data_IF_564770008383
#
_entry.id   IF_564770008383
#
_cell.length_a   1.000
_cell.length_b   1.000
_cell.length_c   1.000
_cell.angle_alpha   90.00
_cell.angle_beta   90.00
_cell.angle_gamma   90.00
#
_symmetry.space_group_name_H-M   'P 1'
#
loop_
_entity.id
_entity.type
_entity.pdbx_description
1 polymer ?
#
# COMPACT_ATOMS: atom_id res chain seq x y z
N UNK A 1 -18.29 18.95 -26.32
CA UNK A 1 -18.80 17.42 -26.32
C UNK A 1 -17.66 16.45 -25.42
N UNK A 2 -17.99 16.38 -24.91
CA UNK A 2 -16.98 14.93 -23.89
C UNK A 2 -17.30 13.87 -25.07
N UNK A 3 -15.83 13.41 -25.58
CA UNK A 3 -15.78 12.45 -26.83
C UNK A 3 -15.44 11.17 -26.17
N UNK A 4 -14.50 10.82 -24.60
CA UNK A 4 -14.40 9.84 -24.09
C UNK A 4 -13.97 10.39 -22.88
N UNK A 5 -14.77 9.15 -21.76
CA UNK A 5 -15.06 9.40 -20.07
C UNK A 5 -14.76 8.00 -19.60
N UNK A 6 -13.48 8.27 -18.92
CA UNK A 6 -12.93 7.00 -18.09
C UNK A 6 -13.09 7.04 -16.60
N UNK A 7 -13.91 6.13 -15.51
CA UNK A 7 -14.26 6.47 -14.59
C UNK A 7 -13.70 5.46 -13.37
N UNK A 8 -12.87 5.65 -12.84
CA UNK A 8 -12.40 4.05 -11.86
C UNK A 8 -12.91 4.40 -10.81
N UNK A 9 -13.40 2.99 -9.82
CA UNK A 9 -14.04 2.75 -8.84
C UNK A 9 -13.38 1.30 -7.87
N UNK A 10 -13.32 1.23 -6.70
CA UNK A 10 -13.32 -0.12 -6.14
C UNK A 10 -14.22 -1.06 -6.56
N UNK A 11 -13.99 -1.93 -6.82
CA UNK A 11 -14.97 -2.90 -7.10
C UNK A 11 -16.34 -3.40 -6.40
N UNK A 12 -16.13 -2.84 -4.83
CA UNK A 12 -17.29 -2.72 -3.73
C UNK A 12 -18.14 -1.85 -3.61
N UNK A 13 -17.14 -0.81 -3.92
CA UNK A 13 -17.65 0.32 -4.18
C UNK A 13 -18.90 0.96 -5.49
N UNK A 14 -18.04 0.06 -6.71
CA UNK A 14 -19.65 0.06 -7.45
C UNK A 14 -20.87 -0.58 -7.64
N UNK A 15 -21.54 -0.70 -6.90
CA UNK A 15 -22.97 -1.13 -6.64
C UNK A 15 -24.01 -0.15 -6.46
N UNK A 16 -25.50 -0.89 -6.85
CA UNK A 16 -26.51 0.22 -6.86
C UNK A 16 -26.28 1.60 -7.92
N UNK A 17 -27.02 3.06 -7.17
CA UNK A 17 -26.75 4.09 -7.99
C UNK A 17 -25.56 4.51 -8.52
N UNK A 18 -24.25 4.09 -7.87
CA UNK A 18 -23.05 4.22 -8.39
C UNK A 18 -22.83 3.41 -9.96
N UNK A 19 -23.81 2.28 -10.40
CA UNK A 19 -23.71 1.90 -11.26
C UNK A 19 -23.95 2.76 -12.33
N UNK A 20 -23.06 3.12 -13.64
CA UNK A 20 -23.34 4.01 -14.71
C UNK A 20 -24.30 2.41 -15.90
N UNK A 21 -25.18 3.39 -16.11
CA UNK A 21 -25.76 2.19 -17.42
C UNK A 21 -24.98 2.61 -18.93
N UNK A 22 -25.49 2.12 -19.47
CA UNK A 22 -24.78 1.79 -21.03
C UNK A 22 -22.98 2.12 -20.63
N UNK A 23 -22.59 1.42 -20.25
CA UNK A 23 -20.80 1.73 -20.32
C UNK A 23 -20.26 0.60 -20.16
N UNK A 24 -19.45 0.39 -20.62
CA UNK A 24 -18.32 -0.68 -20.49
C UNK A 24 -17.62 -0.79 -19.11
N UNK A 25 -17.88 -1.83 -18.34
CA UNK A 25 -17.30 -2.02 -17.09
C UNK A 25 -15.95 -2.88 -17.92
N UNK A 26 -14.87 -2.38 -16.94
CA UNK A 26 -13.65 -3.80 -17.12
C UNK A 26 -13.08 -3.78 -15.94
N UNK A 27 -12.99 -4.86 -15.11
CA UNK A 27 -12.15 -5.43 -14.09
C UNK A 27 -10.44 -5.52 -14.51
N UNK A 28 -9.68 -4.18 -13.62
CA UNK A 28 -8.28 -4.53 -13.48
C UNK A 28 -7.89 -6.15 -12.36
N UNK A 29 -7.29 -6.86 -13.84
CA UNK A 29 -6.38 -8.38 -13.18
C UNK A 29 -5.35 -7.95 -12.10
N UNK A 30 -5.26 -8.49 -10.99
CA UNK A 30 -3.89 -8.68 -10.54
C UNK A 30 -2.48 -9.22 -11.08
N UNK A 31 -1.26 -8.26 -10.67
CA UNK A 31 -0.34 -8.99 -11.67
C UNK A 31 0.15 -10.32 -11.83
N UNK A 32 0.15 -10.60 -12.75
CA UNK A 32 0.47 -12.38 -13.47
C UNK A 32 2.45 -12.43 -13.09
N UNK A 33 3.04 -13.37 -12.84
CA UNK A 33 4.41 -13.24 -12.83
C UNK A 33 5.32 -12.48 -14.02
N UNK A 34 4.81 -12.72 -15.07
CA UNK A 34 5.15 -11.88 -16.19
C UNK A 34 5.15 -10.25 -16.23
N UNK A 35 3.95 -9.49 -15.44
CA UNK A 35 3.65 -8.11 -15.01
C UNK A 35 4.20 -7.76 -13.68
N UNK A 36 4.55 -9.15 -13.19
CA UNK A 36 5.71 -9.08 -11.69
C UNK A 36 7.11 -8.67 -12.43
N UNK A 37 7.70 -9.25 -12.85
CA UNK A 37 9.26 -9.15 -13.78
C UNK A 37 8.94 -7.97 -14.08
N UNK A 38 8.09 -7.84 -15.67
CA UNK A 38 8.17 -6.31 -15.98
C UNK A 38 8.23 -4.89 -15.41
N UNK A 39 7.16 -5.22 -14.30
CA UNK A 39 7.29 -4.02 -13.31
C UNK A 39 8.71 -3.42 -12.74
N UNK A 40 9.17 -4.51 -11.75
CA UNK A 40 10.47 -4.80 -11.43
C UNK A 40 11.47 -4.30 -12.51
N UNK A 41 11.85 -4.68 -13.40
CA UNK A 41 12.63 -4.33 -14.54
C UNK A 41 12.35 -2.63 -14.72
N UNK A 42 11.32 -2.62 -14.96
CA UNK A 42 10.77 -0.96 -14.93
C UNK A 42 11.23 -0.07 -13.64
N UNK A 43 10.66 -0.40 -12.58
CA UNK A 43 11.53 -0.14 -11.56
C UNK A 43 12.88 0.16 -11.43
N UNK A 44 13.57 -0.57 -11.54
CA UNK A 44 15.06 -0.83 -11.73
C UNK A 44 15.51 0.28 -12.84
N UNK A 45 15.12 0.19 -13.83
CA UNK A 45 15.49 0.97 -14.91
C UNK A 45 15.34 2.10 -14.60
N UNK A 46 13.96 2.73 -14.29
CA UNK A 46 13.77 4.14 -13.90
C UNK A 46 14.34 4.65 -12.20
N UNK A 47 15.38 3.89 -11.83
CA UNK A 47 15.42 4.31 -10.44
C UNK A 47 17.61 4.30 -10.63
N UNK A 48 17.72 3.81 -11.49
CA UNK A 48 19.16 3.60 -11.83
C UNK A 48 19.90 4.85 -11.93
N UNK A 49 19.60 5.67 -12.62
CA UNK A 49 20.24 6.45 -12.80
C UNK A 49 20.19 7.62 -11.59
N UNK A 50 19.14 7.53 -10.71
CA UNK A 50 18.83 8.62 -9.37
C UNK A 50 19.74 7.78 -8.20
N UNK A 51 20.22 6.16 -8.70
CA UNK A 51 21.04 5.65 -7.63
C UNK A 51 22.84 5.08 -8.02
N UNK A 52 22.69 5.66 -8.98
CA UNK A 52 24.47 5.69 -10.25
C UNK A 52 24.54 4.17 -10.14
N UNK A 53 23.46 3.19 -10.40
CA UNK A 53 23.40 1.53 -10.57
C UNK A 53 24.05 1.51 -12.19
N UNK A 54 25.36 1.00 -11.79
CA UNK A 54 25.71 -0.35 -12.89
C UNK A 54 24.81 -0.76 -13.62
N UNK A 55 24.72 -1.57 -15.07
CA UNK A 55 23.83 -2.17 -15.75
C UNK A 55 23.65 -3.96 -14.75
N UNK A 56 25.35 -3.88 -14.48
CA UNK A 56 25.17 -5.51 -13.48
C UNK A 56 24.13 -4.86 -12.49
N UNK A 57 24.73 -4.29 -11.71
CA UNK A 57 24.29 -4.19 -10.36
C UNK A 57 22.09 -3.46 -10.46
N UNK A 58 22.05 -2.94 -11.59
CA UNK A 58 20.55 -3.04 -11.60
C UNK A 58 19.56 -4.32 -12.58
N UNK A 59 20.64 -5.37 -13.02
CA UNK A 59 20.26 -6.20 -13.27
C UNK A 59 20.22 -7.66 -11.93
N UNK A 60 21.50 -7.78 -11.49
CA UNK A 60 21.35 -8.34 -9.97
C UNK A 60 20.55 -7.92 -9.26
N UNK A 61 19.86 -5.94 -8.92
CA UNK A 61 18.89 -6.37 -8.05
C UNK A 61 17.27 -6.84 -8.53
N UNK A 62 17.29 -6.14 -9.78
CA UNK A 62 15.95 -7.04 -10.47
C UNK A 62 15.98 -8.62 -10.37
N UNK A 63 16.72 -9.32 -10.89
CA UNK A 63 16.87 -10.57 -10.50
C UNK A 63 16.53 -10.99 -9.11
N UNK A 64 16.95 -10.49 -7.96
CA UNK A 64 17.14 -11.03 -6.23
C UNK A 64 15.28 -10.42 -6.30
N UNK A 65 15.10 -9.32 -6.50
CA UNK A 65 13.79 -9.22 -6.32
C UNK A 65 12.70 -10.04 -7.28
N UNK A 66 13.25 -10.00 -8.10
CA UNK A 66 12.21 -11.23 -8.59
C UNK A 66 12.12 -12.63 -8.02
N UNK A 67 13.13 -12.98 -8.00
CA UNK A 67 13.45 -14.36 -7.20
C UNK A 67 12.59 -14.50 -5.59
N UNK A 68 12.97 -13.18 -4.81
CA UNK A 68 12.03 -13.18 -3.79
C UNK A 68 10.32 -13.09 -4.20
N UNK A 69 9.79 -12.72 -4.97
CA UNK A 69 8.66 -12.42 -5.25
C UNK A 69 7.81 -13.73 -5.62
N UNK A 70 8.76 -14.60 -6.23
CA UNK A 70 8.05 -15.91 -6.92
C UNK A 70 8.10 -16.80 -5.83
N UNK A 71 8.62 -16.87 -4.46
CA UNK A 71 8.48 -17.36 -3.33
C UNK A 71 6.43 -17.62 -3.51
N UNK A 72 5.72 -18.67 -3.09
CA UNK A 72 4.66 -19.37 -2.89
C UNK A 72 3.84 -18.30 -1.34
N UNK A 73 4.49 -17.74 -0.48
CA UNK A 73 3.92 -17.00 0.24
C UNK A 73 4.29 -15.08 0.18
N UNK A 74 4.85 -14.97 -0.92
CA UNK A 74 5.07 -13.77 -1.28
C UNK A 74 4.24 -13.39 -3.00
N UNK A 75 4.19 -14.28 -3.48
CA UNK A 75 3.66 -14.17 -4.82
C UNK A 75 2.12 -13.69 -5.01
N UNK A 76 1.30 -13.84 -4.29
CA UNK A 76 -0.19 -13.64 -3.84
C UNK A 76 0.05 -11.70 -3.28
N UNK A 77 0.81 -11.52 -2.91
CA UNK A 77 0.92 -10.11 -2.15
C UNK A 77 1.65 -9.65 -3.46
N UNK A 78 2.87 -10.37 -4.16
CA UNK A 78 3.34 -9.12 -5.09
C UNK A 78 2.54 -9.26 -6.55
N UNK A 79 1.11 -9.75 -6.47
CA UNK A 79 -0.02 -9.82 -7.18
C UNK A 79 -0.57 -8.48 -7.29
N UNK A 80 -0.82 -7.58 -5.78
CA UNK A 80 -0.90 -6.20 -5.64
C UNK A 80 0.10 -5.13 -6.32
N UNK A 81 -0.31 -4.55 -6.98
CA UNK A 81 0.62 -3.27 -7.88
C UNK A 81 1.09 -2.53 -6.69
N UNK A 82 0.24 -2.11 -5.77
CA UNK A 82 0.95 -1.04 -4.24
C UNK A 82 1.82 -2.05 -3.78
N UNK A 83 1.32 -3.31 -3.42
CA UNK A 83 2.35 -3.97 -2.54
C UNK A 83 3.69 -4.55 -2.51
N UNK A 84 3.63 -4.82 -4.45
CA UNK A 84 4.62 -4.76 -5.10
C UNK A 84 6.24 -3.62 -5.53
N UNK A 85 4.87 -2.75 -4.83
CA UNK A 85 5.92 -1.49 -5.05
C UNK A 85 6.98 -0.94 -3.65
N UNK A 86 5.61 -1.04 -2.82
CA UNK A 86 6.21 -1.08 -0.84
C UNK A 86 7.52 -2.41 -1.22
N UNK A 87 7.15 -3.29 -1.31
CA UNK A 87 8.22 -4.18 -1.69
C UNK A 87 9.34 -3.96 -2.10
N UNK A 88 9.40 -3.33 -3.99
CA UNK A 88 10.55 -2.45 -3.99
C UNK A 88 11.31 -1.57 -3.00
N UNK A 89 10.46 -0.97 -2.59
CA UNK A 89 10.69 0.13 -2.24
C UNK A 89 11.44 -0.80 -0.76
N UNK A 90 11.10 -1.36 -0.03
CA UNK A 90 11.86 -2.05 1.36
C UNK A 90 13.21 -2.78 0.62
N UNK A 91 13.27 -3.53 -0.69
CA UNK A 91 14.53 -4.35 -1.00
C UNK A 91 15.55 -3.49 -1.28
N UNK A 92 15.17 -2.02 -1.89
CA UNK A 92 15.89 -1.01 -2.35
C UNK A 92 16.40 -0.35 -1.12
N UNK A 93 16.29 -0.87 0.09
CA UNK A 93 16.73 -0.02 1.40
C UNK A 93 17.76 -1.27 2.26
N UNK A 94 17.17 -2.01 2.14
CA UNK A 94 17.91 -3.74 2.95
C UNK A 94 17.92 -4.45 1.63
N UNK A 95 19.00 -5.18 1.67
CA UNK A 95 19.30 -6.37 0.81
C UNK A 95 18.31 -7.61 1.41
N UNK A 96 17.47 -7.78 0.32
CA UNK A 96 16.40 -8.70 0.51
C UNK A 96 15.08 -8.47 1.16
N UNK A 97 14.13 -9.08 0.88
CA UNK A 97 12.73 -9.24 1.51
C UNK A 97 12.60 -10.27 2.53
N UNK A 98 11.80 -9.99 3.55
CA UNK A 98 11.47 -10.87 4.72
C UNK A 98 10.59 -12.44 4.01
N UNK A 99 11.08 -13.17 4.51
CA UNK A 99 10.02 -14.88 3.75
C UNK A 99 8.98 -14.51 4.84
N UNK A 100 9.22 -14.02 5.56
CA UNK A 100 7.60 -13.77 6.48
C UNK A 100 6.57 -12.85 6.24
N UNK A 101 5.20 -13.32 5.99
CA UNK A 101 4.05 -12.55 5.57
C UNK A 101 4.38 -11.23 6.74
N UNK A 102 4.33 -11.40 7.92
CA UNK A 102 3.93 -10.83 9.08
C UNK A 102 4.73 -9.41 8.97
N UNK A 103 6.20 -9.75 9.05
CA UNK A 103 7.32 -9.01 8.85
C UNK A 103 7.37 -8.54 7.67
N UNK A 104 7.09 -8.61 6.38
CA UNK A 104 6.79 -7.78 5.12
C UNK A 104 5.74 -6.83 5.66
N UNK A 105 4.32 -7.01 5.66
CA UNK A 105 3.81 -6.68 6.44
C UNK A 105 3.60 -5.35 7.36
N UNK A 106 4.83 -5.57 8.56
CA UNK A 106 5.13 -4.61 9.25
C UNK A 106 5.77 -3.48 8.74
N UNK A 107 6.97 -3.92 7.50
CA UNK A 107 8.20 -3.21 6.68
C UNK A 107 7.44 -2.36 5.96
N UNK A 108 6.00 -2.61 5.34
CA UNK A 108 5.17 -2.08 4.69
C UNK A 108 4.39 -1.02 5.06
N UNK A 109 3.84 -1.29 6.43
CA UNK A 109 3.36 -0.33 7.67
C UNK A 109 4.40 1.04 7.60
N UNK A 110 5.40 0.31 8.20
CA UNK A 110 6.57 1.36 8.45
C UNK A 110 7.22 2.23 6.84
N UNK A 111 7.16 1.66 6.28
CA UNK A 111 7.27 2.43 4.90
C UNK A 111 6.06 3.55 4.31
N UNK A 112 4.86 2.68 4.63
CA UNK A 112 4.36 3.97 4.51
C UNK A 112 3.55 5.23 5.35
N UNK A 113 3.97 4.93 6.33
CA UNK A 113 4.00 5.82 7.70
C UNK A 113 5.07 6.86 7.16
N UNK A 114 6.73 6.64 7.36
CA UNK A 114 7.23 7.34 7.17
C UNK A 114 7.28 7.97 6.15
N UNK A 115 7.34 7.52 4.96
CA UNK A 115 6.47 8.45 3.68
C UNK A 115 5.28 9.52 3.84
N UNK A 116 4.31 9.39 4.25
CA UNK A 116 3.40 9.89 4.88
C UNK A 116 3.56 11.18 5.39
N UNK A 117 4.50 10.99 6.90
CA UNK A 117 5.09 11.78 7.49
C UNK A 117 5.64 12.93 6.75
N UNK A 118 6.80 12.23 6.09
CA UNK A 118 7.33 13.27 5.33
C UNK A 118 6.99 14.00 4.24
N UNK A 119 5.76 13.27 3.55
CA UNK A 119 5.49 14.43 2.49
C UNK A 119 4.30 15.19 3.49
N UNK A 120 3.97 15.28 4.72
CA UNK A 120 2.73 16.14 5.34
C UNK A 120 3.49 17.05 6.10
N UNK A 121 4.75 16.86 6.33
CA UNK A 121 5.19 17.69 7.92
C UNK A 121 6.76 18.26 6.61
N UNK A 122 7.36 17.59 5.56
CA UNK A 122 8.48 17.68 4.60
C UNK A 122 7.86 19.00 3.84
N UNK A 123 6.69 19.06 3.37
CA UNK A 123 6.35 20.32 2.33
C UNK A 123 5.16 21.51 2.25
N UNK A 124 5.00 21.73 2.67
CA UNK A 124 4.04 23.15 3.26
C UNK A 124 2.54 22.24 4.23
N UNK A 125 3.25 23.78 5.45
CA UNK A 125 1.68 24.36 5.93
C UNK A 125 0.76 23.77 6.45
N UNK A 126 0.22 22.58 6.33
CA UNK A 126 -0.94 22.49 7.10
C UNK A 126 -0.43 22.38 8.75
N UNK A 127 -0.89 23.33 9.88
CA UNK A 127 -0.76 23.36 11.13
C UNK A 127 -1.99 22.60 11.40
N UNK A 128 -1.98 21.37 11.62
CA UNK A 128 -2.94 20.54 12.44
C UNK A 128 -2.70 21.22 13.76
N UNK A 129 -4.12 21.10 14.63
CA UNK A 129 -3.79 21.28 15.74
C UNK A 129 -2.91 20.67 16.79
N UNK A 130 -2.05 21.34 17.34
CA UNK A 130 -1.24 20.85 18.59
C UNK A 130 -1.40 19.97 18.84
N UNK A 131 -2.47 19.65 19.33
CA UNK A 131 -2.82 17.79 19.89
C UNK A 131 -2.50 16.87 18.92
N UNK A 132 -3.25 17.48 17.46
CA UNK A 132 -3.43 16.26 15.88
C UNK A 132 -1.81 16.00 16.37
N UNK A 133 -0.85 17.32 15.78
CA UNK A 133 0.29 16.93 15.50
C UNK A 133 1.23 16.18 16.62
N UNK A 134 1.28 16.72 17.66
CA UNK A 134 1.56 15.33 18.70
C UNK A 134 1.43 14.05 18.93
N UNK A 135 -0.05 13.90 18.76
CA UNK A 135 -0.35 12.52 18.64
C UNK A 135 -0.07 11.90 17.02
N UNK A 136 0.39 12.51 15.98
CA UNK A 136 0.95 11.90 14.42
C UNK A 136 2.16 11.90 14.60
N UNK A 137 3.49 12.44 15.55
CA UNK A 137 4.21 12.34 15.90
C UNK A 137 5.51 11.42 16.78
N UNK A 138 3.96 10.64 17.97
CA UNK A 138 4.57 9.62 18.63
C UNK A 138 3.67 8.64 17.78
N UNK A 139 5.28 7.90 17.25
CA UNK A 139 4.94 6.60 16.54
C UNK A 139 4.37 5.56 17.12
N UNK A 140 4.84 5.48 18.53
CA UNK A 140 4.09 4.18 19.51
C UNK A 140 2.29 3.98 19.12
N UNK A 141 2.21 5.90 19.65
CA UNK A 141 0.92 5.63 20.02
C UNK A 141 0.08 5.37 18.61
N UNK A 142 0.29 6.23 17.47
CA UNK A 142 -0.43 5.93 15.94
C UNK A 142 -0.24 4.53 15.60
N UNK A 143 1.36 3.66 16.18
CA UNK A 143 1.01 2.35 15.64
C UNK A 143 -0.01 1.49 16.36
N UNK A 144 -0.19 1.77 17.71
CA UNK A 144 -0.90 1.27 18.52
C UNK A 144 -2.63 1.49 18.13
N UNK A 145 -2.59 2.69 17.60
CA UNK A 145 -4.24 3.08 17.24
C UNK A 145 -4.86 2.54 15.97
N UNK A 146 -3.58 3.03 15.18
CA UNK A 146 -4.13 1.85 13.74
C UNK A 146 -4.06 0.56 13.88
N UNK A 147 -3.05 -0.43 14.87
CA UNK A 147 -3.43 -1.90 15.04
C UNK A 147 -5.06 -1.85 15.44
N UNK A 148 -5.21 -0.97 16.77
CA UNK A 148 -6.48 -1.42 16.92
C UNK A 148 -7.56 -1.28 16.04
N UNK A 149 -7.57 -0.13 15.15
CA UNK A 149 -8.00 0.21 14.23
C UNK A 149 -8.90 -1.18 13.43
N UNK A 150 -7.12 -1.73 12.94
CA UNK A 150 -7.37 -2.74 11.63
C UNK A 150 -7.92 -4.00 12.91
N UNK A 151 -7.53 -4.29 13.73
CA UNK A 151 -7.98 -5.46 14.73
C UNK A 151 -9.66 -5.11 14.56
N UNK A 152 -10.27 -3.66 14.77
CA UNK A 152 -11.83 -3.78 15.36
C UNK A 152 -12.20 -3.69 13.60
N UNK A 153 -11.75 -3.18 12.67
CA UNK A 153 -12.20 -3.35 11.56
C UNK A 153 -12.20 -5.00 11.05
N UNK A 154 -11.26 -5.55 11.48
CA UNK A 154 -11.44 -7.26 10.95
C UNK A 154 -12.26 -8.26 11.71
N UNK A 155 -12.09 -7.85 13.35
CA UNK A 155 -13.56 -8.65 13.65
C UNK A 155 -15.00 -8.03 13.61
N UNK A 156 -15.25 -6.79 12.73
CA UNK A 156 -16.78 -6.57 12.59
C UNK A 156 -16.99 -7.03 10.53
N UNK A 157 -16.13 -7.31 10.02
CA UNK A 157 -16.05 -8.02 8.79
C UNK A 157 -16.42 -9.47 8.90
N UNK A 158 -17.56 -10.17 8.55
CA UNK A 158 -17.82 -11.70 8.91
C UNK A 158 -17.57 -12.34 8.29
N UNK A 159 -15.84 -12.57 8.03
CA UNK A 159 -14.91 -13.44 6.85
C UNK A 159 -14.91 -12.31 5.54
N UNK A 160 -13.73 -13.39 4.90
CA UNK A 160 -13.17 -12.71 4.08
C UNK A 160 -13.67 -12.01 2.70
N UNK A 161 -14.97 -12.12 2.62
CA UNK A 161 -16.45 -11.36 1.66
C UNK A 161 -16.98 -10.46 1.82
N UNK A 162 -16.86 -9.85 3.47
CA UNK A 162 -17.28 -9.04 3.42
C UNK A 162 -16.13 -7.47 3.83
N UNK A 163 -16.71 -6.34 3.56
CA UNK A 163 -15.83 -5.24 4.07
C UNK A 163 -15.35 -4.30 5.31
N UNK A 164 -14.48 -4.59 5.20
CA UNK A 164 -13.65 -4.29 6.60
C UNK A 164 -13.84 -2.89 7.49
N UNK A 165 -15.41 -2.19 6.87
CA UNK A 165 -15.73 -0.43 6.88
C UNK A 165 -16.05 -0.60 8.74
N UNK A 166 -15.44 0.09 9.07
CA UNK A 166 -15.26 0.75 10.48
C UNK A 166 -16.21 2.08 10.54
N UNK A 167 -17.45 1.83 11.20
CA UNK A 167 -17.82 2.85 11.65
C UNK A 167 -17.21 4.45 12.24
N UNK A 168 -17.66 5.43 11.54
CA UNK A 168 -16.75 6.70 11.93
C UNK A 168 -16.90 6.85 13.51
N UNK A 169 -17.97 6.41 14.28
CA UNK A 169 -17.91 6.95 15.24
C UNK A 169 -17.04 6.06 16.43
N UNK A 170 -16.91 4.81 15.89
CA UNK A 170 -16.14 4.08 16.80
C UNK A 170 -14.68 3.84 16.17
N UNK A 171 -14.16 4.47 14.87
CA UNK A 171 -12.95 4.64 14.61
C UNK A 171 -12.77 6.18 15.13
N UNK A 172 -13.33 7.12 15.43
CA UNK A 172 -13.15 8.21 16.39
C UNK A 172 -12.95 7.80 18.22
N UNK A 173 -13.61 7.10 18.41
CA UNK A 173 -13.61 7.01 19.76
C UNK A 173 -12.24 5.70 20.47
N UNK A 174 -12.06 4.98 18.90
CA UNK A 174 -10.28 4.58 19.15
C UNK A 174 -9.24 5.48 19.42
N UNK A 175 -9.48 6.25 18.51
CA UNK A 175 -8.45 7.45 17.68
C UNK A 175 -8.03 8.62 18.73
N UNK A 176 -9.54 8.65 19.70
CA UNK A 176 -9.33 9.49 21.14
C UNK A 176 -9.26 8.65 22.28
N UNK A 177 -8.47 7.74 22.29
CA UNK A 177 -8.55 6.84 23.10
C UNK A 177 -9.13 6.55 24.43
N UNK A 178 -10.67 6.65 23.79
CA UNK A 178 -11.64 6.76 24.85
C UNK A 178 -12.27 4.99 25.14
N UNK A 179 -11.80 4.44 26.06
CA UNK A 179 -11.98 3.02 26.66
C UNK A 179 -13.86 3.33 26.27
#
# INVERSE_FOLDING_TARGET
QLERLIITSRIRSYTGDAVFENTHTFTIRPFDKEKIKDFVNGWYRAQAEMWRLTEKEKQERANDLIQATASHNLLEIASNPMMLTSMAIIHQKEIGLPRERVRLYKLVVDVLLNRWQKYRFGEKNLTPSSALTAFLMDEIRLLSALERLAYEAHRAGKGEKESADLPRLKALDILEDKE
#
